data_IF_750549585403
#
_entry.id   IF_750549585403
#
_cell.length_a   1.000
_cell.length_b   1.000
_cell.length_c   1.000
_cell.angle_alpha   90.00
_cell.angle_beta   90.00
_cell.angle_gamma   90.00
#
_symmetry.space_group_name_H-M   'P 1'
#
loop_
_entity.id
_entity.type
_entity.pdbx_description
1 polymer ?
#
# COMPACT_ATOMS: atom_id res chain seq x y z
N UNK A 1 0.51 -5.94 21.85
CA UNK A 1 0.50 -7.05 20.84
C UNK A 1 1.82 -7.42 21.39
N UNK A 2 2.22 -8.93 21.50
CA UNK A 2 3.46 -9.29 21.09
C UNK A 2 3.78 -8.85 19.68
N UNK A 3 5.27 -9.11 19.54
CA UNK A 3 5.83 -9.08 18.70
C UNK A 3 5.78 -10.41 18.40
N UNK A 4 5.95 -10.42 16.57
CA UNK A 4 5.79 -11.70 15.91
C UNK A 4 7.73 -12.20 15.37
N UNK A 5 7.88 -13.02 15.55
CA UNK A 5 9.28 -13.85 14.92
C UNK A 5 9.70 -12.75 13.62
N UNK A 6 9.05 -12.85 12.77
CA UNK A 6 9.52 -11.87 11.54
C UNK A 6 9.92 -10.59 11.98
N UNK A 7 8.97 -10.15 12.69
CA UNK A 7 9.22 -8.39 13.40
C UNK A 7 10.14 -7.94 14.35
N UNK A 8 10.42 -9.17 15.28
CA UNK A 8 11.81 -9.03 15.69
C UNK A 8 13.06 -9.02 14.74
N UNK A 9 12.81 -9.94 13.65
CA UNK A 9 14.49 -10.44 12.84
C UNK A 9 14.53 -9.23 12.51
N UNK A 10 13.18 -8.30 12.03
CA UNK A 10 13.54 -6.96 10.94
C UNK A 10 13.97 -5.84 12.24
N UNK A 11 14.05 -6.13 13.61
CA UNK A 11 13.97 -5.34 14.30
C UNK A 11 12.93 -4.07 14.72
N UNK A 12 11.67 -4.66 14.56
CA UNK A 12 10.28 -4.24 15.05
C UNK A 12 9.86 -4.51 16.62
N UNK A 13 9.33 -3.51 17.17
CA UNK A 13 8.28 -3.43 18.82
C UNK A 13 7.13 -4.03 18.27
N UNK A 14 6.36 -4.27 17.26
CA UNK A 14 4.81 -4.49 16.52
C UNK A 14 5.12 -4.83 15.04
N UNK A 15 4.26 -5.88 14.69
CA UNK A 15 4.06 -6.14 13.20
C UNK A 15 3.36 -5.60 12.47
N UNK A 16 3.71 -4.11 12.23
CA UNK A 16 2.84 -3.23 11.53
C UNK A 16 3.70 -3.02 10.65
N UNK A 17 3.64 -2.69 9.22
CA UNK A 17 4.04 -1.67 8.57
C UNK A 17 2.86 -1.14 7.44
N UNK A 18 3.31 0.16 7.08
CA UNK A 18 1.97 0.90 6.40
C UNK A 18 2.90 0.61 4.97
N UNK A 19 1.91 0.35 4.54
CA UNK A 19 1.77 0.00 2.80
C UNK A 19 2.68 1.13 2.52
N UNK A 20 3.36 0.72 1.21
CA UNK A 20 4.28 2.31 0.13
C UNK A 20 2.51 2.53 -0.90
N UNK A 21 2.11 3.93 -0.60
CA UNK A 21 1.47 4.05 -1.37
C UNK A 21 2.08 5.56 -2.39
N UNK A 22 1.85 5.12 -3.35
CA UNK A 22 2.66 5.90 -4.21
C UNK A 22 1.21 7.45 -4.18
N UNK A 23 2.31 8.79 -4.01
CA UNK A 23 1.89 9.68 -3.61
C UNK A 23 1.39 10.13 -2.27
N UNK A 24 1.19 8.98 -1.61
CA UNK A 24 0.38 8.87 -0.43
C UNK A 24 1.41 9.01 1.08
N UNK A 25 1.87 7.85 0.81
CA UNK A 25 3.21 7.47 2.07
C UNK A 25 4.66 7.94 1.49
N UNK A 26 4.60 9.33 1.73
CA UNK A 26 5.96 10.27 1.89
C UNK A 26 6.96 9.88 2.80
N UNK A 27 8.01 10.42 3.23
CA UNK A 27 8.93 9.89 3.91
C UNK A 27 8.35 10.29 5.08
N UNK A 28 7.97 11.25 5.47
CA UNK A 28 7.49 11.99 6.83
C UNK A 28 6.61 10.97 7.69
N UNK A 29 5.76 10.10 6.49
CA UNK A 29 4.78 9.00 7.06
C UNK A 29 5.68 7.81 7.49
N UNK A 30 6.42 7.38 6.80
CA UNK A 30 7.39 6.13 7.14
C UNK A 30 8.48 6.61 8.33
N UNK A 31 9.15 7.38 8.42
CA UNK A 31 9.86 8.00 9.27
C UNK A 31 8.93 8.08 11.08
N UNK A 32 7.85 8.74 10.97
CA UNK A 32 6.66 8.56 12.15
C UNK A 32 6.60 7.15 12.22
N UNK A 33 6.08 6.13 11.35
CA UNK A 33 6.18 4.75 11.63
C UNK A 33 6.69 4.11 12.04
N UNK A 34 8.33 3.90 11.51
CA UNK A 34 9.68 3.87 12.24
C UNK A 34 9.50 4.05 13.53
N UNK A 35 9.39 5.78 13.61
CA UNK A 35 9.70 5.79 15.49
C UNK A 35 8.97 5.46 16.04
N UNK A 36 7.40 5.30 15.84
CA UNK A 36 6.78 4.51 16.23
C UNK A 36 6.32 2.74 16.99
N UNK A 37 7.59 1.92 15.78
CA UNK A 37 7.76 0.87 16.23
C UNK A 37 7.58 -0.35 15.03
N UNK A 38 6.60 0.37 14.34
CA UNK A 38 6.28 -0.15 12.87
C UNK A 38 7.70 -0.32 11.89
N UNK A 39 7.49 -0.79 10.72
CA UNK A 39 8.25 -0.85 9.61
C UNK A 39 7.41 0.34 8.54
N UNK A 40 8.33 1.61 8.85
CA UNK A 40 7.90 2.58 8.03
C UNK A 40 8.32 2.36 6.36
N UNK A 41 7.38 2.53 5.05
CA UNK A 41 7.80 2.42 3.83
C UNK A 41 7.24 3.67 3.14
N UNK A 42 8.20 4.00 2.44
CA UNK A 42 7.91 4.80 1.62
C UNK A 42 7.78 4.52 0.41
N UNK A 43 6.40 5.03 -0.43
CA UNK A 43 5.62 4.49 -1.33
C UNK A 43 5.77 5.19 -3.01
N UNK A 44 6.92 4.76 -4.09
CA UNK A 44 6.99 5.43 -5.23
C UNK A 44 5.58 5.04 -6.12
N UNK A 45 4.68 5.93 -6.39
CA UNK A 45 3.89 5.33 -7.59
C UNK A 45 4.47 5.26 -9.02
N UNK A 46 3.56 5.17 -9.91
CA UNK A 46 3.65 4.92 -11.32
C UNK A 46 4.76 6.23 -11.99
N UNK A 47 4.29 7.93 -11.80
CA UNK A 47 4.48 8.12 -12.32
C UNK A 47 5.83 8.78 -11.53
N UNK A 48 6.21 7.79 -10.57
CA UNK A 48 8.05 8.30 -9.41
C UNK A 48 9.02 8.79 -10.21
N UNK A 49 9.54 9.45 -9.73
CA UNK A 49 11.02 10.18 -10.07
C UNK A 49 12.56 9.84 -9.16
N UNK A 50 12.99 9.87 -9.49
CA UNK A 50 14.54 9.75 -8.84
C UNK A 50 14.73 11.22 -8.00
N UNK A 51 14.37 12.34 -8.25
CA UNK A 51 13.98 13.72 -7.38
C UNK A 51 13.10 13.26 -6.63
N UNK A 52 11.89 12.78 -7.07
CA UNK A 52 10.83 12.71 -5.69
C UNK A 52 11.37 11.57 -4.79
N UNK A 53 12.06 10.68 -4.92
CA UNK A 53 12.53 9.73 -4.11
C UNK A 53 13.44 10.51 -3.20
N UNK A 54 14.58 11.18 -3.87
CA UNK A 54 15.81 11.88 -2.74
C UNK A 54 14.83 13.03 -2.04
N UNK A 55 13.84 13.54 -2.31
CA UNK A 55 13.27 14.45 -1.80
C UNK A 55 12.39 13.71 -0.55
N UNK A 56 11.69 12.67 -1.07
CA UNK A 56 11.61 11.71 0.45
C UNK A 56 12.36 11.20 1.39
N UNK A 57 13.45 11.13 0.79
CA UNK A 57 14.73 10.41 1.78
C UNK A 57 15.17 11.13 3.06
N UNK A 58 14.90 12.55 2.74
CA UNK A 58 15.63 13.88 3.32
C UNK A 58 15.08 13.35 5.02
N UNK A 59 13.87 12.92 5.26
CA UNK A 59 12.81 12.35 6.27
C UNK A 59 13.29 11.14 6.89
N UNK A 60 14.07 10.56 6.36
CA UNK A 60 14.67 8.94 6.85
C UNK A 60 16.26 9.56 7.15
N UNK A 61 16.70 10.29 6.61
CA UNK A 61 18.38 10.70 6.82
C UNK A 61 18.73 10.22 8.46
N UNK A 62 19.42 9.29 8.75
CA UNK A 62 19.79 9.35 10.14
C UNK A 62 18.57 8.95 11.06
N UNK A 63 17.63 7.94 10.95
CA UNK A 63 16.74 7.46 10.99
C UNK A 63 17.38 6.23 11.96
N UNK A 64 17.75 6.34 13.06
CA UNK A 64 17.98 4.85 13.99
C UNK A 64 17.21 3.67 14.07
N UNK A 65 15.77 3.55 13.09
CA UNK A 65 15.38 2.60 12.95
C UNK A 65 14.84 2.29 11.49
N UNK A 66 14.62 1.06 11.28
CA UNK A 66 14.35 0.43 9.82
C UNK A 66 13.03 0.89 8.97
N UNK A 67 13.56 1.26 8.06
CA UNK A 67 12.15 1.85 7.02
C UNK A 67 12.42 0.99 5.94
N UNK A 68 11.82 1.35 5.14
CA UNK A 68 11.93 0.27 3.60
C UNK A 68 11.01 0.97 2.55
N UNK A 69 11.38 0.79 1.13
CA UNK A 69 10.65 1.31 0.09
C UNK A 69 10.30 0.73 -0.70
N UNK A 70 8.70 1.06 -1.30
CA UNK A 70 8.01 0.23 -2.41
C UNK A 70 7.88 1.35 -3.53
N UNK A 71 8.34 0.68 -4.77
CA UNK A 71 8.08 0.58 -6.35
C UNK A 71 7.37 -0.51 -6.94
N UNK A 72 7.00 -0.10 -8.55
CA UNK A 72 6.08 -0.63 -9.10
C UNK A 72 7.22 -0.90 -9.96
N UNK A 73 6.67 -2.02 -10.46
CA UNK A 73 7.57 -2.99 -11.44
C UNK A 73 7.78 -2.11 -12.87
N UNK A 74 6.64 -1.60 -13.89
CA UNK A 74 7.58 -1.10 -14.55
C UNK A 74 8.10 0.13 -14.54
N UNK A 75 8.21 0.52 -13.20
CA UNK A 75 8.30 2.05 -13.06
C UNK A 75 10.16 1.22 -12.41
N UNK A 76 10.61 -0.20 -11.69
CA UNK A 76 11.61 -0.42 -11.54
C UNK A 76 12.60 -0.42 -13.27
N UNK A 77 11.35 -1.27 -14.45
CA UNK A 77 12.25 -1.46 -15.85
C UNK A 77 12.47 0.09 -16.29
N UNK A 78 11.62 0.56 -17.01
CA UNK A 78 11.53 1.49 -17.40
C UNK A 78 12.41 2.63 -16.56
N UNK A 79 13.01 2.83 -15.73
CA UNK A 79 13.87 3.88 -14.58
C UNK A 79 14.56 2.97 -13.88
N UNK A 80 15.48 2.02 -14.51
CA UNK A 80 16.85 1.25 -13.45
C UNK A 80 16.97 2.45 -12.67
N UNK A 81 17.84 3.65 -12.93
CA UNK A 81 18.03 4.45 -11.78
C UNK A 81 17.35 4.97 -10.83
N UNK A 82 15.99 4.65 -10.53
CA UNK A 82 14.84 4.46 -9.86
C UNK A 82 15.55 3.79 -8.32
N UNK A 83 15.84 2.48 -9.41
CA UNK A 83 16.15 1.36 -8.40
C UNK A 83 17.53 1.74 -7.50
N UNK A 84 18.09 2.44 -8.78
CA UNK A 84 19.66 2.23 -7.80
C UNK A 84 19.42 3.37 -6.38
N UNK A 85 18.81 4.32 -6.75
CA UNK A 85 18.43 5.29 -5.79
C UNK A 85 17.94 4.61 -4.60
N UNK A 86 17.26 3.76 -4.83
CA UNK A 86 16.29 3.39 -3.58
C UNK A 86 17.43 2.01 -2.83
N UNK A 87 17.91 1.45 -3.72
CA UNK A 87 18.99 0.14 -2.83
C UNK A 87 20.03 1.38 -2.37
N UNK A 88 20.76 2.10 -2.70
CA UNK A 88 21.59 3.05 -2.17
C UNK A 88 21.37 3.56 -1.28
N UNK A 89 19.95 3.99 -0.60
CA UNK A 89 19.71 4.60 0.60
C UNK A 89 19.30 3.57 1.67
N UNK A 90 19.40 2.53 1.26
CA UNK A 90 19.55 1.40 1.86
C UNK A 90 18.55 0.76 2.36
N UNK A 91 17.52 0.71 2.29
CA UNK A 91 16.22 0.07 3.06
C UNK A 91 16.32 -1.11 3.85
N UNK A 92 15.87 -1.45 4.92
CA UNK A 92 15.60 -2.52 5.25
C UNK A 92 14.78 -3.82 4.68
N UNK A 93 13.52 -2.94 3.76
CA UNK A 93 12.81 -3.68 3.29
C UNK A 93 13.11 -3.14 1.98
N UNK A 94 12.60 -3.72 0.59
CA UNK A 94 12.71 -3.36 -0.62
C UNK A 94 10.94 -4.07 -1.14
N UNK A 95 10.17 -3.78 -1.37
CA UNK A 95 9.15 -3.84 -2.25
C UNK A 95 9.03 -3.75 -3.76
N UNK A 96 8.42 -4.42 -4.45
CA UNK A 96 8.25 -4.16 -5.82
C UNK A 96 7.44 -5.04 -6.40
N UNK A 97 6.02 -4.74 -6.31
CA UNK A 97 4.57 -5.20 -6.66
C UNK A 97 4.43 -4.81 -8.03
N UNK A 98 3.00 -5.88 -8.63
CA UNK A 98 2.71 -5.82 -10.11
C UNK A 98 3.87 -5.72 -11.04
N UNK A 99 4.60 -6.69 -11.31
CA UNK A 99 5.29 -7.05 -11.71
C UNK A 99 5.51 -8.50 -12.10
N UNK A 100 5.88 -9.24 -13.19
CA UNK A 100 5.96 -10.97 -13.40
C UNK A 100 7.51 -10.94 -13.41
N UNK A 101 8.36 -10.00 -13.63
CA UNK A 101 9.94 -10.32 -13.74
C UNK A 101 10.19 -9.52 -12.43
N UNK A 102 11.57 -10.61 -12.28
CA UNK A 102 12.37 -10.60 -10.57
C UNK A 102 13.59 -10.32 -11.08
N UNK A 103 14.31 -9.57 -11.92
CA UNK A 103 15.37 -9.15 -11.70
C UNK A 103 16.04 -7.92 -10.93
N UNK A 104 15.05 -7.65 -10.35
CA UNK A 104 15.57 -7.02 -8.91
C UNK A 104 15.53 -7.81 -7.52
N UNK A 105 15.11 -9.12 -7.51
CA UNK A 105 15.28 -9.25 -6.32
C UNK A 105 16.89 -10.02 -5.50
N UNK A 106 17.51 -10.43 -6.69
CA UNK A 106 19.12 -10.83 -6.87
C UNK A 106 19.83 -9.31 -6.47
N UNK A 107 19.38 -8.18 -7.02
CA UNK A 107 20.42 -6.43 -6.32
C UNK A 107 19.72 -6.34 -5.53
N UNK A 108 18.65 -6.42 -4.38
CA UNK A 108 18.03 -6.36 -3.87
C UNK A 108 19.04 -7.09 -2.81
N UNK A 109 18.70 -8.30 -2.43
CA UNK A 109 19.62 -9.05 -1.81
C UNK A 109 21.22 -9.04 -1.95
N UNK A 110 21.95 -8.60 -2.79
CA UNK A 110 23.34 -8.37 -2.65
C UNK A 110 23.18 -6.45 -2.24
N UNK A 111 22.18 -5.89 -2.01
CA UNK A 111 22.23 -4.62 -1.54
C UNK A 111 21.75 -4.74 0.25
N UNK A 112 21.67 -6.40 0.30
CA UNK A 112 21.32 -6.65 1.47
C UNK A 112 19.69 -6.05 2.21
N UNK A 113 19.30 -6.19 1.42
CA UNK A 113 17.06 -5.61 1.32
C UNK A 113 16.86 -6.92 1.51
N UNK A 114 15.47 -6.74 2.68
CA UNK A 114 15.09 -7.96 2.63
C UNK A 114 13.33 -7.52 1.52
N UNK A 115 13.61 -8.34 0.55
CA UNK A 115 12.82 -8.62 -0.21
C UNK A 115 11.32 -8.82 -0.52
N UNK A 116 10.51 -8.62 -0.64
CA UNK A 116 8.67 -8.21 -0.69
C UNK A 116 7.70 -8.25 -1.81
N UNK A 117 7.00 -8.89 -2.06
CA UNK A 117 5.62 -8.56 -2.92
C UNK A 117 4.91 -8.30 -2.73
N UNK A 118 3.86 -7.94 -3.21
CA UNK A 118 2.18 -8.05 -3.19
C UNK A 118 1.41 -9.42 -4.23
N UNK A 119 0.94 -10.59 -3.51
CA UNK A 119 0.23 -11.29 -3.97
C UNK A 119 -1.13 -11.41 -4.07
N UNK A 120 -2.01 -11.81 -4.95
CA UNK A 120 -3.40 -11.98 -4.29
C UNK A 120 -4.31 -13.33 -5.01
N UNK A 121 -3.11 -14.52 -5.35
CA UNK A 121 -3.55 -15.78 -5.39
C UNK A 121 -2.35 -16.48 -4.72
N UNK A 122 -3.02 -17.85 -4.80
CA UNK A 122 -1.57 -19.07 -4.66
C UNK A 122 -0.45 -18.65 -5.70
N UNK A 123 -1.07 -18.88 -6.61
CA UNK A 123 0.37 -19.14 -7.95
C UNK A 123 0.75 -17.73 -7.99
N UNK A 124 0.74 -16.64 -7.88
CA UNK A 124 1.70 -15.51 -7.81
C UNK A 124 2.39 -15.29 -6.41
N UNK A 125 2.06 -15.76 -5.56
CA UNK A 125 2.58 -16.33 -3.85
C UNK A 125 3.78 -17.58 -4.37
N UNK A 126 3.39 -18.26 -5.27
CA UNK A 126 4.75 -19.11 -5.52
C UNK A 126 5.33 -18.84 -6.55
N UNK A 127 5.03 -18.15 -7.53
CA UNK A 127 5.66 -17.13 -8.57
C UNK A 127 6.75 -16.53 -7.60
N UNK A 128 6.54 -16.02 -6.18
CA UNK A 128 7.28 -14.67 -6.07
C UNK A 128 8.58 -15.97 -4.82
N UNK A 129 8.26 -16.73 -4.53
CA UNK A 129 8.93 -17.44 -3.62
C UNK A 129 9.82 -18.45 -4.32
N UNK A 130 9.47 -18.94 -6.00
CA UNK A 130 10.74 -19.44 -6.52
C UNK A 130 11.07 -18.14 -7.24
N UNK A 131 10.88 -17.66 -7.35
CA UNK A 131 11.96 -16.19 -7.69
C UNK A 131 13.06 -15.47 -6.38
N UNK A 132 13.13 -15.82 -5.29
CA UNK A 132 13.81 -15.62 -4.41
C UNK A 132 13.02 -14.16 -3.27
N UNK A 133 11.99 -14.20 -3.69
CA UNK A 133 10.97 -13.01 -2.48
C UNK A 133 11.20 -13.59 -0.97
N UNK A 134 11.48 -12.74 0.01
CA UNK A 134 11.93 -13.03 1.39
C UNK A 134 10.73 -13.07 2.17
N UNK A 135 9.53 -12.01 1.87
CA UNK A 135 8.19 -11.28 2.08
C UNK A 135 6.83 -11.48 1.21
N UNK A 136 6.29 -11.93 2.06
CA UNK A 136 4.94 -12.27 0.90
C UNK A 136 3.51 -11.02 1.14
N UNK A 137 3.17 -10.29 0.63
CA UNK A 137 1.95 -9.13 1.18
C UNK A 137 0.76 -10.02 0.85
N UNK A 138 0.47 -10.74 1.58
CA UNK A 138 -0.97 -11.04 0.82
C UNK A 138 -2.32 -10.27 0.64
N UNK A 139 -2.10 -9.68 0.09
CA UNK A 139 -3.36 -8.60 -0.43
C UNK A 139 -4.72 -9.08 -0.71
N UNK A 140 -5.69 -8.96 0.14
CA UNK A 140 -7.04 -9.31 -0.50
C UNK A 140 -8.05 -7.82 -0.84
N UNK A 141 -9.09 -8.69 -1.82
CA UNK A 141 -9.61 -8.26 -2.33
C UNK A 141 -10.19 -6.37 -1.79
N UNK A 142 -10.66 -6.30 -0.77
CA UNK A 142 -10.85 -5.39 0.68
C UNK A 142 -10.15 -4.01 0.55
N UNK A 143 -8.77 -4.91 -0.14
CA UNK A 143 -7.59 -3.42 -0.52
C UNK A 143 -7.98 -2.33 -1.03
N UNK A 144 -7.33 -0.83 -0.87
CA UNK A 144 -7.50 0.08 -1.32
C UNK A 144 -6.51 0.24 -2.67
N UNK A 145 -7.01 1.10 -3.45
CA UNK A 145 -5.80 1.06 -4.99
C UNK A 145 -5.82 0.32 -5.58
N UNK A 146 -4.40 0.20 -6.44
CA UNK A 146 -4.42 -1.24 -7.79
C UNK A 146 -4.08 -2.27 -6.75
N UNK A 147 -4.89 -3.10 -7.30
CA UNK A 147 -4.88 -5.19 -6.98
C UNK A 147 -5.92 -5.89 -7.49
N UNK A 148 -5.40 -7.26 -7.97
CA UNK A 148 -6.36 -8.06 -8.37
C UNK A 148 -7.12 -8.55 -7.08
N UNK A 149 -8.59 -7.69 -7.43
CA UNK A 149 -9.80 -8.21 -6.23
C UNK A 149 -10.62 -9.32 -6.57
N UNK A 150 -9.58 -10.69 -6.13
CA UNK A 150 -9.97 -11.83 -6.12
C UNK A 150 -10.40 -12.69 -5.37
N UNK A 151 -9.69 -12.87 -3.77
CA UNK A 151 -10.20 -13.41 -3.20
C UNK A 151 -9.80 -12.54 -1.67
N UNK A 152 -10.80 -12.62 -0.81
CA UNK A 152 -10.72 -11.97 0.35
C UNK A 152 -9.33 -11.80 1.21
N UNK A 153 -9.26 -11.04 2.55
CA UNK A 153 -7.88 -11.24 2.80
C UNK A 153 -7.62 -12.58 4.06
N UNK A 154 -9.04 -12.93 4.26
CA UNK A 154 -8.66 -13.90 4.90
C UNK A 154 -8.44 -15.60 4.72
N UNK A 155 -9.48 -15.80 3.84
CA UNK A 155 -9.24 -16.72 2.73
C UNK A 155 -7.52 -16.80 1.81
N UNK A 156 -7.54 -15.78 1.28
CA UNK A 156 -6.16 -15.92 0.75
C UNK A 156 -5.24 -16.09 1.66
N UNK A 157 -5.04 -15.73 2.73
CA UNK A 157 -4.16 -15.71 3.89
C UNK A 157 -3.97 -17.24 4.68
N UNK A 158 -5.03 -17.63 4.35
CA UNK A 158 -5.07 -19.50 5.02
C UNK A 158 -4.23 -20.10 3.84
N UNK A 159 -4.97 -19.79 2.67
CA UNK A 159 -4.52 -20.78 1.50
C UNK A 159 -2.66 -20.09 1.28
N UNK A 160 -2.23 -19.05 1.34
CA UNK A 160 -0.57 -18.72 1.39
C UNK A 160 -0.09 -19.58 2.74
N UNK A 161 -0.61 -19.29 3.84
CA UNK A 161 0.37 -20.15 5.13
C UNK A 161 0.22 -21.56 4.85
N UNK A 162 -0.88 -22.43 4.52
CA UNK A 162 -0.46 -23.29 4.26
C UNK A 162 0.52 -24.17 3.22
N UNK A 163 1.04 -23.25 2.26
CA UNK A 163 1.99 -23.66 1.16
C UNK A 163 3.17 -22.94 0.81
N UNK A 164 3.56 -22.00 1.85
CA UNK A 164 4.85 -21.51 1.89
C UNK A 164 5.04 -20.77 3.01
N UNK A 165 6.70 -20.91 3.46
CA UNK A 165 7.35 -20.90 4.63
C UNK A 165 8.06 -19.91 4.38
N UNK A 166 8.20 -18.82 3.81
CA UNK A 166 8.27 -17.72 3.83
C UNK A 166 7.28 -16.96 5.01
N UNK A 167 7.48 -15.38 5.61
CA UNK A 167 6.81 -14.79 6.34
C UNK A 167 5.68 -14.14 5.26
N UNK A 168 4.64 -13.84 5.85
CA UNK A 168 3.28 -13.86 5.16
C UNK A 168 2.75 -12.33 5.70
N UNK A 169 2.78 -11.59 5.69
CA UNK A 169 2.25 -10.41 5.86
C UNK A 169 0.55 -10.15 5.20
N UNK A 170 -0.35 -9.96 6.03
CA UNK A 170 -1.88 -9.42 5.94
C UNK A 170 -2.26 -8.24 5.15
N UNK A 171 -2.78 -8.17 4.12
CA UNK A 171 -2.97 -7.26 3.72
C UNK A 171 -4.72 -6.96 2.99
N UNK A 172 -5.31 -5.69 2.98
CA UNK A 172 -6.31 -5.27 2.89
C UNK A 172 -7.74 -5.35 4.29
N UNK A 173 -8.83 -4.53 4.39
CA UNK A 173 -9.55 -4.49 5.53
C UNK A 173 -8.75 -3.96 6.67
N UNK A 174 -7.76 -4.01 6.91
CA UNK A 174 -6.95 -3.93 8.38
C UNK A 174 -7.37 -2.66 8.73
N UNK A 175 -7.91 -2.12 9.87
CA UNK A 175 -8.00 -0.76 9.98
C UNK A 175 -8.52 -0.80 11.79
N UNK A 176 -8.78 -1.96 12.31
CA UNK A 176 -8.84 -1.96 13.30
C UNK A 176 -8.07 -2.70 14.53
N UNK A 177 -7.58 -3.09 15.88
CA UNK A 177 -7.16 -4.23 16.52
C UNK A 177 -7.34 -5.39 16.45
N UNK A 178 -9.18 -5.29 16.70
CA UNK A 178 -9.64 -6.85 16.17
C UNK A 178 -9.14 -7.02 14.83
N UNK A 179 -9.50 -6.30 13.98
CA UNK A 179 -9.03 -7.03 12.20
C UNK A 179 -7.25 -7.33 12.63
N UNK A 180 -6.80 -6.49 13.12
CA UNK A 180 -5.21 -6.64 13.17
C UNK A 180 -5.19 -7.88 14.10
N UNK A 181 -5.60 -8.29 15.41
CA UNK A 181 -5.68 -9.40 16.18
C UNK A 181 -6.05 -10.58 15.46
N UNK A 182 -7.25 -10.75 14.16
CA UNK A 182 -7.59 -11.65 13.64
C UNK A 182 -6.61 -12.53 12.70
N UNK A 183 -5.84 -11.34 11.83
CA UNK A 183 -4.75 -12.18 10.80
C UNK A 183 -3.61 -12.39 11.38
N UNK A 184 -3.14 -11.83 12.83
CA UNK A 184 -1.97 -12.89 13.60
C UNK A 184 -2.12 -13.87 13.62
N UNK A 185 -3.24 -14.19 14.45
CA UNK A 185 -4.15 -15.23 14.91
C UNK A 185 -4.51 -16.19 13.87
N UNK A 186 -4.52 -16.10 12.79
CA UNK A 186 -4.41 -16.81 12.02
C UNK A 186 -3.17 -17.25 11.39
N UNK A 187 -2.11 -16.55 11.56
CA UNK A 187 -0.43 -16.86 11.32
C UNK A 187 0.30 -15.81 10.71
N UNK A 188 -0.31 -14.83 10.18
CA UNK A 188 -0.12 -13.35 8.83
C UNK A 188 1.53 -13.00 10.67
N UNK A 189 2.49 -13.00 9.64
CA UNK A 189 3.80 -12.45 10.14
C UNK A 189 3.77 -10.76 10.86
N UNK A 190 2.69 -10.47 9.98
CA UNK A 190 2.36 -8.87 10.57
C UNK A 190 1.33 -8.47 9.55
N UNK A 191 1.00 -7.20 9.64
CA UNK A 191 -0.16 -6.23 8.75
C UNK A 191 0.82 -5.53 8.28
N UNK A 192 -0.44 -5.36 6.73
CA UNK A 192 0.48 -4.43 5.74
C UNK A 192 -0.75 -3.68 5.46
N UNK A 193 -0.97 -2.14 6.34
CA UNK A 193 -1.57 -1.07 6.48
C UNK A 193 -1.39 -0.04 5.82
N UNK A 194 -2.91 0.05 4.82
CA UNK A 194 -3.09 1.06 3.89
C UNK A 194 -3.59 2.38 4.37
N UNK A 195 -5.06 1.87 4.15
CA UNK A 195 -6.20 3.15 4.39
C UNK A 195 -5.92 3.93 5.67
N UNK A 196 -5.67 3.11 6.69
CA UNK A 196 -5.35 4.13 8.36
C UNK A 196 -4.02 4.99 8.30
N UNK A 197 -3.46 3.87 7.79
CA UNK A 197 -1.72 5.44 7.78
C UNK A 197 -2.46 6.05 6.27
N UNK A 198 -3.39 6.21 5.16
CA UNK A 198 -3.27 7.29 4.72
C UNK A 198 -4.00 8.22 5.02
N UNK A 199 -4.67 8.33 6.44
CA UNK A 199 -5.74 9.24 7.11
C UNK A 199 -4.59 9.91 8.36
N UNK A 200 -3.34 9.32 8.03
CA UNK A 200 -2.75 10.20 9.03
C UNK A 200 -1.90 11.64 9.04
N UNK A 201 -1.56 12.23 10.10
CA UNK A 201 -0.85 13.91 9.55
C UNK A 201 0.22 13.76 8.88
N UNK A 202 1.06 13.05 9.16
CA UNK A 202 2.39 12.91 8.37
C UNK A 202 2.32 12.38 6.74
N UNK A 203 0.86 11.60 6.26
CA UNK A 203 0.88 11.49 4.80
C UNK A 203 0.59 12.52 4.05
N UNK A 204 0.93 12.38 2.75
CA UNK A 204 0.86 13.50 1.53
C UNK A 204 -0.67 13.17 1.52
N UNK A 205 -1.91 13.33 1.84
CA UNK A 205 -3.03 12.93 1.37
C UNK A 205 -3.88 13.89 1.45
N UNK A 206 -3.79 15.14 0.97
CA UNK A 206 -4.47 16.07 1.03
C UNK A 206 -5.57 16.07 2.22
N UNK A 207 -5.86 17.49 2.92
CA UNK A 207 -6.45 17.78 4.41
C UNK A 207 -7.84 17.35 3.78
N UNK A 208 -8.42 17.87 2.64
CA UNK A 208 -9.88 17.96 1.85
C UNK A 208 -10.27 16.45 1.94
N UNK A 209 -8.77 15.58 1.06
CA UNK A 209 -9.16 14.33 1.00
C UNK A 209 -9.28 13.23 2.48
N UNK A 210 -8.65 13.32 3.19
CA UNK A 210 -8.88 12.99 4.91
C UNK A 210 -10.02 13.27 5.39
N UNK A 211 -11.30 14.59 5.06
CA UNK A 211 -11.72 14.95 5.50
C UNK A 211 -13.24 14.19 4.66
N UNK A 212 -12.84 13.59 3.62
CA UNK A 212 -13.94 12.94 3.07
C UNK A 212 -13.29 11.54 3.20
N UNK A 213 -12.36 10.68 3.00
CA UNK A 213 -12.21 9.93 3.58
C UNK A 213 -12.49 9.22 5.18
N UNK A 214 -12.33 9.51 6.32
CA UNK A 214 -12.90 9.68 7.35
C UNK A 214 -14.53 9.25 7.35
N UNK A 215 -15.23 10.21 6.39
CA UNK A 215 -16.55 10.38 6.54
C UNK A 215 -16.86 8.96 5.97
N UNK A 216 -16.48 8.15 5.45
CA UNK A 216 -16.69 7.02 4.32
C UNK A 216 -17.27 5.79 5.01
N UNK A 217 -18.22 5.14 5.03
CA UNK A 217 -17.91 3.50 5.60
C UNK A 217 -17.62 2.74 4.51
N UNK A 218 -18.02 1.24 4.81
CA UNK A 218 -17.49 0.85 4.79
C UNK A 218 -18.11 -0.43 2.82
N UNK A 219 -19.25 0.23 2.87
CA UNK A 219 -19.98 0.37 1.65
C UNK A 219 -19.34 1.29 0.35
N UNK A 220 -19.22 2.29 0.98
CA UNK A 220 -18.57 3.53 0.16
C UNK A 220 -17.17 3.11 -0.57
N UNK A 221 -16.87 2.35 -1.02
CA UNK A 221 -15.34 1.50 -1.96
C UNK A 221 -16.23 1.09 -3.20
N UNK A 222 -15.79 1.47 -4.25
CA UNK A 222 -15.77 0.08 -5.50
C UNK A 222 -14.30 0.42 -5.84
N UNK A 223 -14.30 -0.92 -6.72
CA UNK A 223 -13.34 -1.61 -8.03
C UNK A 223 -13.59 -0.93 -9.07
N UNK A 224 -12.58 0.25 -9.69
CA UNK A 224 -12.83 0.34 -10.91
C UNK A 224 -11.89 0.39 -11.87
N UNK A 225 -11.94 0.55 -13.14
CA UNK A 225 -10.86 1.63 -14.25
C UNK A 225 -10.49 2.96 -14.56
N UNK A 226 -11.98 3.13 -14.24
CA UNK A 226 -12.28 4.66 -14.86
C UNK A 226 -11.25 5.59 -15.36
N UNK A 227 -10.61 6.02 -13.78
CA UNK A 227 -9.83 6.93 -13.46
C UNK A 227 -8.35 6.54 -14.40
N UNK A 228 -7.86 5.03 -14.51
CA UNK A 228 -6.96 4.87 -14.98
C UNK A 228 -7.18 4.64 -16.67
N UNK A 229 -8.32 4.95 -16.98
CA UNK A 229 -8.47 4.77 -18.49
C UNK A 229 -8.15 6.80 -18.97
N UNK A 230 -9.20 7.41 -18.17
CA UNK A 230 -9.52 8.78 -18.14
C UNK A 230 -8.04 9.39 -18.14
N UNK A 231 -7.61 8.89 -17.37
CA UNK A 231 -5.87 9.50 -17.36
C UNK A 231 -4.60 8.70 -17.71
N UNK A 232 -5.26 8.04 -18.78
CA UNK A 232 -4.07 7.11 -19.41
C UNK A 232 -2.98 6.69 -18.78
N UNK A 233 -3.68 5.91 -17.77
CA UNK A 233 -2.70 5.12 -16.99
C UNK A 233 -2.01 3.78 -17.28
N UNK A 234 -1.35 3.29 -17.34
CA UNK A 234 -0.99 2.21 -17.78
C UNK A 234 -1.20 0.47 -17.25
N UNK A 235 -1.93 1.08 -16.24
CA UNK A 235 -2.69 -0.57 -15.37
C UNK A 235 -3.12 -1.38 -16.58
N UNK A 236 -3.04 -2.29 -16.00
CA UNK A 236 -3.83 -3.83 -16.69
C UNK A 236 -4.99 -3.99 -16.11
N UNK A 237 -6.02 -4.44 -17.20
CA UNK A 237 -7.59 -4.66 -16.63
C UNK A 237 -7.47 -5.31 -15.71
N UNK A 238 -6.72 -6.17 -15.28
CA UNK A 238 -6.87 -7.55 -14.35
C UNK A 238 -6.47 -6.43 -13.20
N UNK A 239 -5.65 -5.38 -12.71
CA UNK A 239 -5.83 -4.71 -11.70
C UNK A 239 -6.07 -3.42 -11.68
N UNK A 240 -7.26 -3.10 -11.71
CA UNK A 240 -8.15 -2.08 -11.29
C UNK A 240 -7.58 -1.56 -9.80
N UNK A 241 -7.98 -0.09 -9.87
CA UNK A 241 -7.97 0.26 -8.44
C UNK A 241 -9.29 0.00 -7.67
N UNK A 242 -9.20 0.27 -6.46
CA UNK A 242 -10.21 0.36 -5.24
C UNK A 242 -10.25 1.85 -4.89
N UNK A 243 -11.67 2.66 -5.00
CA UNK A 243 -11.02 4.35 -4.49
C UNK A 243 -12.93 4.33 -3.46
N UNK A 244 -12.64 5.30 -3.20
CA UNK A 244 -14.47 5.89 -2.72
C UNK A 244 -15.16 6.30 -3.33
N UNK A 245 -16.31 5.51 -3.75
CA UNK A 245 -17.47 6.19 -4.77
C UNK A 245 -17.13 7.48 -4.53
N UNK A 246 -17.55 8.15 -5.83
CA UNK A 246 -18.34 9.25 -6.47
C UNK A 246 -18.62 9.79 -7.53
N UNK A 247 -18.89 10.91 -7.94
CA UNK A 247 -20.10 11.15 -8.93
C UNK A 247 -19.44 10.43 -10.35
N UNK A 248 -17.84 10.71 -10.31
CA UNK A 248 -16.94 10.28 -11.66
C UNK A 248 -17.22 8.38 -12.13
N UNK A 249 -17.16 8.09 -10.55
CA UNK A 249 -17.07 6.43 -10.51
C UNK A 249 -18.85 5.95 -10.65
N UNK A 250 -19.98 6.70 -10.06
CA UNK A 250 -21.33 6.55 -10.21
C UNK A 250 -21.72 6.74 -11.34
N UNK A 251 -21.10 7.70 -12.34
CA UNK A 251 -21.19 7.73 -14.03
C UNK A 251 -20.57 6.93 -15.24
N UNK A 252 -19.24 6.64 -14.75
CA UNK A 252 -18.42 6.00 -15.51
C UNK A 252 -17.87 4.32 -14.98
N UNK A 253 -18.19 3.85 -14.34
CA UNK A 253 -17.96 2.18 -13.84
C UNK A 253 -18.24 1.44 -14.67
N UNK A 254 -18.15 0.58 -15.07
CA UNK A 254 -18.37 -0.22 -16.33
C UNK A 254 -18.92 0.55 -17.23
N UNK A 255 -18.58 1.89 -17.66
CA UNK A 255 -18.64 2.45 -19.43
C UNK A 255 -17.39 3.27 -19.94
N UNK A 256 -16.29 2.80 -19.36
CA UNK A 256 -15.07 3.45 -19.54
C UNK A 256 -14.78 3.68 -20.75
N UNK A 257 -15.50 2.75 -21.67
CA UNK A 257 -15.78 3.08 -23.52
C UNK A 257 -16.27 4.26 -23.89
N UNK A 258 -17.43 4.82 -22.95
CA UNK A 258 -18.13 6.23 -23.04
C UNK A 258 -17.17 7.09 -22.80
N UNK A 259 -15.88 7.36 -22.40
CA UNK A 259 -15.43 8.53 -21.69
C UNK A 259 -14.67 9.26 -23.19
N UNK A 260 -15.45 10.55 -23.17
CA UNK A 260 -15.13 11.37 -24.29
C UNK A 260 -13.96 12.86 -23.38
N UNK A 261 -13.08 13.48 -24.12
CA UNK A 261 -12.37 14.16 -23.73
C UNK A 261 -13.40 15.10 -23.10
N UNK A 262 -14.22 15.89 -23.18
CA UNK A 262 -14.98 16.57 -22.13
C UNK A 262 -15.01 15.89 -20.68
N UNK A 263 -15.62 14.81 -20.36
CA UNK A 263 -15.11 13.41 -18.89
C UNK A 263 -13.91 13.88 -18.67
N UNK A 264 -12.95 14.07 -18.90
CA UNK A 264 -11.71 14.05 -19.20
C UNK A 264 -11.00 15.40 -18.43
N UNK A 265 -11.62 16.20 -18.86
CA UNK A 265 -10.96 17.54 -18.97
C UNK A 265 -11.56 17.72 -17.40
N UNK A 266 -13.41 17.34 -17.14
CA UNK A 266 -13.84 17.59 -16.02
C UNK A 266 -13.16 16.82 -15.28
N UNK A 267 -12.27 15.51 -15.23
CA UNK A 267 -11.41 14.97 -14.46
C UNK A 267 -10.39 15.54 -14.02
N UNK A 268 -9.60 16.23 -14.72
CA UNK A 268 -8.37 16.77 -14.48
C UNK A 268 -8.20 18.42 -13.80
N UNK A 269 -9.34 18.57 -14.26
CA UNK A 269 -10.19 20.23 -13.41
C UNK A 269 -10.39 20.00 -11.80
N UNK A 270 -11.04 18.54 -11.89
CA UNK A 270 -11.44 18.41 -10.14
C UNK A 270 -10.16 17.62 -9.46
N UNK A 271 -9.01 16.97 -10.25
CA UNK A 271 -8.11 16.72 -9.52
C UNK A 271 -7.16 18.00 -8.85
N UNK A 272 -7.23 19.24 -9.94
CA UNK A 272 -6.23 20.69 -9.56
C UNK A 272 -6.75 20.88 -8.79
N UNK A 273 -7.99 20.96 -8.57
CA UNK A 273 -8.72 21.92 -7.32
C UNK A 273 -9.10 21.19 -6.33
N UNK A 274 -8.81 19.94 -5.83
CA UNK A 274 -8.56 19.25 -5.00
C UNK A 274 -10.77 18.77 -4.68
N UNK A 275 -11.42 19.22 -6.09
CA UNK A 275 -12.77 18.41 -5.82
C UNK A 275 -12.97 16.91 -6.18
N UNK A 276 -13.25 16.40 -4.71
CA UNK A 276 -13.17 15.03 -4.28
C UNK A 276 -14.86 14.45 -4.48
N UNK A 277 -15.54 15.14 -5.17
CA UNK A 277 -16.79 15.05 -5.59
C UNK A 277 -16.64 14.24 -7.24
N UNK A 278 -15.40 13.98 -7.50
CA UNK A 278 -15.16 13.49 -8.83
C UNK A 278 -13.74 13.15 -8.87
N UNK A 279 -12.51 13.88 -7.83
CA UNK A 279 -11.63 13.21 -8.07
C UNK A 279 -11.28 11.80 -6.98
N UNK A 280 -10.58 10.93 -7.36
CA UNK A 280 -9.87 9.54 -6.81
C UNK A 280 -9.72 9.61 -5.15
N UNK A 281 -10.02 9.04 -4.49
CA UNK A 281 -9.40 8.70 -3.05
C UNK A 281 -9.13 7.13 -3.20
N UNK A 282 -8.08 6.93 -3.41
CA UNK A 282 -7.72 5.47 -3.46
C UNK A 282 -8.13 5.16 -1.12
N UNK A 283 -9.04 4.27 -1.00
CA UNK A 283 -9.07 3.45 -0.02
C UNK A 283 -9.59 2.20 0.13
N UNK A 284 -9.85 0.85 0.93
CA UNK A 284 -10.00 -0.34 1.10
C UNK A 284 -11.57 -0.24 1.49
N UNK A 285 -11.97 -1.20 2.12
CA UNK A 285 -13.21 -1.57 3.14
C UNK A 285 -13.11 -1.31 4.03
N UNK A 286 -11.80 -0.99 4.47
CA UNK A 286 -11.63 -1.15 6.07
C UNK A 286 -11.91 0.79 6.25
N UNK A 287 -12.50 1.46 5.55
CA UNK A 287 -12.49 2.83 5.25
C UNK A 287 -13.27 3.29 6.45
N UNK A 288 -14.29 2.18 7.08
CA UNK A 288 -15.39 2.73 7.75
C UNK A 288 -15.02 2.39 9.71
N UNK A 289 -13.56 1.94 9.12
CA UNK A 289 -12.94 2.25 11.21
C UNK A 289 -12.17 3.39 11.19
N UNK A 290 -11.62 3.89 10.06
CA UNK A 290 -11.34 5.02 10.23
C UNK A 290 -11.89 6.21 10.30
N UNK A 291 -11.89 6.89 11.58
CA UNK A 291 -13.15 8.36 11.91
C UNK A 291 -11.84 8.96 12.70
N UNK A 292 -10.65 9.44 12.44
CA UNK A 292 -10.32 10.64 12.88
C UNK A 292 -8.99 11.06 12.05
N UNK A 293 -8.67 12.31 11.89
CA UNK A 293 -6.70 11.85 11.53
C UNK A 293 -6.42 12.14 12.61
N UNK A 294 -5.35 11.04 12.99
CA UNK A 294 -4.57 11.50 14.22
C UNK A 294 -2.57 10.97 13.53
N UNK A 295 -1.69 11.03 14.57
CA UNK A 295 -0.56 11.16 14.25
C UNK A 295 -0.25 8.83 13.55
N UNK A 296 0.80 8.98 13.12
CA UNK A 296 0.49 7.88 12.86
C UNK A 296 1.12 6.99 14.27
N UNK A 297 1.62 7.60 15.36
CA UNK A 297 1.84 6.50 16.47
C UNK A 297 0.52 6.38 17.17
N UNK A 298 -0.14 7.05 17.09
CA UNK A 298 -1.53 6.97 17.89
C UNK A 298 -2.75 6.02 16.72
N UNK A 299 -2.25 5.83 16.01
CA UNK A 299 -3.18 4.38 14.87
C UNK A 299 -2.36 3.34 15.27
N UNK A 300 -0.67 3.47 15.70
CA UNK A 300 -0.40 1.94 15.90
C UNK A 300 -0.87 1.33 17.23
N UNK A 301 -0.71 2.70 18.18
CA UNK A 301 -1.19 2.16 19.59
C UNK A 301 -2.70 1.81 19.61
N UNK A 302 -3.85 2.58 18.81
CA UNK A 302 -4.62 2.15 18.77
C UNK A 302 -4.77 0.69 18.16
N UNK A 303 -4.26 0.30 16.91
CA UNK A 303 -3.93 -1.12 16.49
C UNK A 303 -3.79 -2.05 17.55
N UNK A 304 -2.60 -1.71 18.32
CA UNK A 304 -2.09 -2.78 19.06
C UNK A 304 -3.10 -2.77 20.59
N UNK A 305 -4.05 -1.64 20.63
CA UNK A 305 -4.96 -1.66 21.94
C UNK A 305 -6.01 -2.76 21.78
N UNK A 306 -5.98 -3.46 22.79
CA UNK A 306 -7.22 -4.59 22.75
C UNK A 306 -8.46 -3.44 22.82
N UNK A 307 -9.01 -4.21 21.71
CA UNK A 307 -10.76 -3.06 21.38
C UNK A 307 -11.71 -3.26 22.53
N UNK A 308 -12.00 -2.27 23.11
CA UNK A 308 -12.64 -2.13 23.99
C UNK A 308 -14.55 -2.45 23.36
#
# INVERSE_FOLDING_TARGET
>A
MPATPWSTSMTLDVPIVNAPMGGVAGGALAAAVSRAGGLGMIGMGSAATVSALDEQLTHVRGLERPFGIGLIGWGVRSRPALLETALAAGPALLSVSFGDDWPWVARAHDAGCVTATQVADLHSAQRAVDAGVQVLVARGAEGGGHGRPTVGTLTLLTEILDRVTVPVLAAGGIASGRALSAVLATGAAGAWIGTAFAACKESLLPDAARAVMIAAGDTDTVTTRAFDVALGYPWPATLPERVLRNTFTDRWDGREDELDSAAIDVLHTAIDEQDYRVAPINAGQGVGEVRTVEPAAAVIERLCGHGG
#
